data_IF_164183097798
#
_entry.id   IF_164183097798
#
_cell.length_a   1.000
_cell.length_b   1.000
_cell.length_c   1.000
_cell.angle_alpha   90.00
_cell.angle_beta   90.00
_cell.angle_gamma   90.00
#
_symmetry.space_group_name_H-M   'P 1'
#
loop_
_entity.id
_entity.type
_entity.pdbx_description
1 polymer ?
#
# COMPACT_ATOMS: atom_id res chain seq x y z
N UNK A 1 4.15 19.62 6.67
CA UNK A 1 2.86 18.94 5.39
C UNK A 1 2.71 17.83 6.67
N UNK A 2 2.97 16.88 7.06
CA UNK A 2 2.05 15.71 7.79
C UNK A 2 1.60 16.37 8.93
N UNK A 3 1.76 17.30 9.81
CA UNK A 3 1.39 17.39 11.10
C UNK A 3 0.11 18.38 11.10
N UNK A 4 0.26 19.27 9.37
CA UNK A 4 -0.93 20.09 9.18
C UNK A 4 -2.34 18.96 8.81
N UNK A 5 -2.26 17.73 7.99
CA UNK A 5 -2.70 17.32 7.27
C UNK A 5 -3.34 16.26 8.67
N UNK A 6 -3.15 15.78 9.21
CA UNK A 6 -3.62 14.84 10.36
C UNK A 6 -4.14 15.41 11.36
N UNK A 7 -3.61 16.98 11.70
CA UNK A 7 -4.69 18.27 12.90
C UNK A 7 -5.75 18.75 12.05
N UNK A 8 -5.67 18.39 11.07
CA UNK A 8 -7.02 19.53 10.01
C UNK A 8 -7.34 18.16 8.97
N UNK A 9 -7.98 17.16 9.59
CA UNK A 9 -8.56 16.23 8.74
C UNK A 9 -9.46 16.38 7.91
N UNK A 10 -9.21 16.21 6.65
CA UNK A 10 -10.58 16.37 5.65
C UNK A 10 -10.22 16.11 4.22
N UNK A 11 -11.19 15.79 3.19
CA UNK A 11 -10.90 15.72 2.05
C UNK A 11 -10.54 17.02 1.14
N UNK A 12 -9.42 17.62 0.11
CA UNK A 12 -9.22 18.50 -0.01
C UNK A 12 -10.28 19.50 -1.04
N UNK A 13 -11.00 18.38 -1.72
CA UNK A 13 -11.99 18.85 -3.05
C UNK A 13 -13.22 18.95 -1.90
N UNK A 14 -13.46 19.03 -0.77
CA UNK A 14 -14.98 19.38 0.00
C UNK A 14 -14.71 20.94 -0.20
N UNK A 15 -13.21 21.10 0.16
CA UNK A 15 -13.38 23.10 -0.29
C UNK A 15 -12.75 23.56 -1.24
N UNK A 16 -12.35 22.74 -2.07
CA UNK A 16 -11.87 23.18 -3.82
C UNK A 16 -12.72 22.79 -4.55
N UNK A 17 -13.72 21.99 -4.73
CA UNK A 17 -14.56 21.24 -5.22
C UNK A 17 -14.66 22.08 -6.65
N UNK A 18 -15.21 22.79 -6.85
CA UNK A 18 -15.49 23.75 -8.14
C UNK A 18 -14.00 23.56 -8.78
N UNK A 19 -12.63 23.64 -8.57
CA UNK A 19 -11.93 24.68 -8.86
C UNK A 19 -10.33 22.86 -9.48
N UNK A 20 -11.11 21.99 -9.11
CA UNK A 20 -10.60 20.38 -8.74
C UNK A 20 -11.17 19.48 -9.89
N UNK A 21 -12.95 19.24 -9.27
CA UNK A 21 -13.74 18.28 -10.03
C UNK A 21 -14.29 18.85 -11.12
N UNK A 22 -14.48 18.16 -12.57
CA UNK A 22 -14.52 16.81 -12.06
C UNK A 22 -12.88 15.77 -12.59
N UNK A 23 -11.63 16.53 -12.59
CA UNK A 23 -10.77 15.74 -12.34
C UNK A 23 -9.90 15.00 -11.90
N UNK A 24 -9.79 16.00 -10.78
CA UNK A 24 -9.27 15.51 -9.44
C UNK A 24 -9.94 15.01 -8.27
N UNK A 25 -11.14 14.69 -8.45
CA UNK A 25 -12.28 14.32 -7.09
C UNK A 25 -11.48 13.92 -6.35
N UNK A 26 -11.27 14.19 -5.10
CA UNK A 26 -11.22 13.08 -3.98
C UNK A 26 -11.92 12.20 -3.62
N UNK A 27 -11.98 11.03 -3.84
CA UNK A 27 -13.53 9.75 -3.48
C UNK A 27 -12.51 8.76 -2.55
N UNK A 28 -11.61 8.44 -2.24
CA UNK A 28 -10.98 7.42 -1.51
C UNK A 28 -11.00 8.43 -0.06
N UNK A 29 -11.32 9.48 0.19
CA UNK A 29 -10.57 9.81 1.13
C UNK A 29 -9.15 10.67 1.67
N UNK A 30 -8.40 11.45 2.56
CA UNK A 30 -7.70 11.59 3.26
C UNK A 30 -6.38 10.64 4.01
N UNK A 31 -7.48 9.14 4.25
CA UNK A 31 -6.82 8.44 5.22
C UNK A 31 -5.67 7.76 4.82
N UNK A 32 -5.70 6.86 3.75
CA UNK A 32 -4.57 6.52 2.77
C UNK A 32 -2.96 7.37 2.54
N UNK A 33 -3.85 8.86 2.63
CA UNK A 33 -2.70 9.76 2.27
C UNK A 33 -2.00 9.91 3.89
N UNK A 34 -2.74 10.09 4.94
CA UNK A 34 -1.94 9.74 6.17
C UNK A 34 -1.55 8.74 6.55
N UNK A 35 -1.63 7.63 6.25
CA UNK A 35 -1.31 6.22 6.25
C UNK A 35 0.21 6.15 5.40
N UNK A 36 0.11 6.71 3.96
CA UNK A 36 1.02 6.91 3.10
C UNK A 36 1.71 7.66 3.47
N UNK A 37 1.76 9.10 4.10
CA UNK A 37 2.95 9.96 4.85
C UNK A 37 3.48 9.35 6.12
N UNK A 38 2.72 8.71 6.99
CA UNK A 38 3.05 7.96 8.46
C UNK A 38 4.19 7.07 7.30
N UNK A 39 3.76 6.36 6.72
CA UNK A 39 4.99 5.12 6.13
C UNK A 39 6.47 5.77 5.95
N UNK A 40 6.13 6.55 4.91
CA UNK A 40 7.60 7.11 4.10
C UNK A 40 8.03 7.66 5.46
N UNK A 41 7.71 8.64 6.28
CA UNK A 41 8.33 9.38 7.07
C UNK A 41 9.07 8.46 8.16
N UNK A 42 8.56 7.13 8.29
CA UNK A 42 8.74 5.89 9.61
C UNK A 42 10.10 5.23 8.53
N UNK A 43 9.94 5.38 6.84
CA UNK A 43 10.84 4.94 6.25
C UNK A 43 12.34 5.67 5.90
N UNK A 44 12.38 7.01 5.75
CA UNK A 44 13.11 7.70 5.82
C UNK A 44 13.80 8.37 7.30
N UNK A 45 13.04 9.02 8.30
CA UNK A 45 13.56 8.93 9.20
C UNK A 45 13.75 7.98 10.51
N UNK A 46 12.95 6.63 10.20
CA UNK A 46 13.15 5.47 11.38
C UNK A 46 12.74 6.02 12.71
N UNK A 47 11.89 7.40 13.11
CA UNK A 47 11.59 7.72 13.95
C UNK A 47 10.55 6.29 14.34
N UNK A 48 10.45 6.38 15.71
CA UNK A 48 9.32 5.24 16.39
C UNK A 48 7.73 5.98 16.65
N UNK A 49 7.69 7.11 16.57
CA UNK A 49 6.44 8.15 16.68
C UNK A 49 5.63 7.97 14.81
N UNK A 50 6.40 7.61 13.92
CA UNK A 50 5.57 7.23 12.75
C UNK A 50 5.16 6.24 12.71
N UNK A 51 6.23 4.82 13.02
CA UNK A 51 5.87 3.67 13.29
C UNK A 51 3.97 3.26 14.21
N UNK A 52 4.55 3.89 15.73
CA UNK A 52 3.34 3.80 16.68
C UNK A 52 2.13 4.67 16.04
N UNK A 53 1.99 5.63 14.75
CA UNK A 53 1.26 6.30 13.95
C UNK A 53 0.79 5.04 13.25
N UNK A 54 0.96 4.55 12.76
CA UNK A 54 0.84 3.52 11.78
C UNK A 54 0.12 2.25 12.47
N UNK A 55 0.52 1.77 13.83
CA UNK A 55 0.10 0.67 14.14
C UNK A 55 -0.99 1.37 14.82
N UNK A 56 -1.06 2.52 15.88
CA UNK A 56 -2.43 2.91 16.30
C UNK A 56 -3.70 3.33 15.32
N UNK A 57 -3.16 3.74 13.80
CA UNK A 57 -4.46 4.46 12.87
C UNK A 57 -4.60 3.58 12.02
N UNK A 58 -4.16 1.90 12.03
CA UNK A 58 -4.53 1.32 11.03
C UNK A 58 -5.94 0.73 10.94
N UNK A 59 -6.95 0.57 11.56
CA UNK A 59 -8.17 0.28 11.52
C UNK A 59 -8.65 1.41 11.12
N UNK A 60 -9.06 2.66 11.41
CA UNK A 60 -9.76 3.99 11.94
C UNK A 60 -8.68 4.63 10.29
N UNK A 61 -7.82 4.59 9.97
CA UNK A 61 -7.70 5.27 8.33
C UNK A 61 -7.68 3.84 7.20
N UNK A 62 -8.22 2.98 7.65
CA UNK A 62 -9.04 1.90 7.08
C UNK A 62 -7.96 1.19 5.75
N UNK A 63 -6.55 0.93 6.50
CA UNK A 63 -5.42 0.31 5.60
C UNK A 63 -5.95 -0.72 4.86
N UNK A 64 -6.59 -1.33 5.38
CA UNK A 64 -7.19 -2.83 4.19
C UNK A 64 -8.38 -2.96 3.78
N UNK A 65 -8.64 -1.51 3.15
CA UNK A 65 -9.40 -1.18 2.16
C UNK A 65 -8.70 -0.87 0.72
N UNK A 66 -9.44 -0.94 -0.30
CA UNK A 66 -9.43 -0.83 -1.83
C UNK A 66 -8.31 -1.40 -2.04
N UNK A 67 -7.58 -2.47 -1.77
CA UNK A 67 -5.75 -2.80 -1.86
C UNK A 67 -5.68 -3.31 -3.13
N UNK A 68 -6.45 -3.53 -3.94
CA UNK A 68 -6.88 -3.83 -5.23
C UNK A 68 -6.19 -2.76 -6.25
N UNK A 69 -5.49 -1.78 -5.80
CA UNK A 69 -5.20 -0.26 -6.80
C UNK A 69 -4.58 0.24 -6.16
N UNK A 70 -3.49 0.70 -7.04
CA UNK A 70 -2.81 2.08 -6.81
C UNK A 70 -2.82 3.06 -8.12
N UNK A 71 -2.91 4.33 -7.17
CA UNK A 71 -3.10 5.38 -8.17
C UNK A 71 -2.87 7.33 -7.21
N UNK A 72 -3.27 8.26 -8.03
CA UNK A 72 -3.26 9.14 -7.56
C UNK A 72 -4.12 9.48 -6.33
N UNK A 73 -5.33 8.70 -6.32
CA UNK A 73 -6.52 9.15 -5.29
C UNK A 73 -6.67 7.80 -4.09
N UNK A 74 -5.90 6.26 -4.82
CA UNK A 74 -5.22 5.43 -3.72
C UNK A 74 -4.20 4.94 -3.65
N UNK A 75 -3.97 5.15 -2.19
CA UNK A 75 -2.55 4.19 -1.55
C UNK A 75 -2.25 3.39 -0.78
N UNK A 76 -3.61 2.42 -0.80
CA UNK A 76 -4.01 1.02 0.47
C UNK A 76 -2.70 0.54 -0.20
N UNK A 77 -2.61 -0.16 -1.72
CA UNK A 77 -1.94 -1.25 -1.81
C UNK A 77 -0.51 -0.74 -1.72
N UNK A 78 0.21 0.61 -1.92
CA UNK A 78 1.23 1.01 -1.62
C UNK A 78 1.48 0.83 -0.58
N UNK A 79 0.74 1.26 0.71
CA UNK A 79 1.19 1.44 2.11
C UNK A 79 1.55 -0.16 1.86
N UNK A 80 0.64 -1.24 1.75
CA UNK A 80 0.67 -2.41 2.46
C UNK A 80 2.14 -3.06 2.14
N UNK A 81 2.20 -3.19 0.78
CA UNK A 81 3.43 -3.09 -0.04
C UNK A 81 4.60 -2.24 0.53
N UNK A 82 4.78 -1.02 0.95
CA UNK A 82 5.79 -0.51 2.26
C UNK A 82 6.06 -1.01 3.16
N UNK A 83 4.86 -1.40 3.86
CA UNK A 83 4.90 -1.42 5.41
C UNK A 83 5.42 -2.72 5.60
N UNK A 84 4.62 -3.92 4.61
CA UNK A 84 5.05 -5.62 4.89
C UNK A 84 6.68 -6.01 4.79
N UNK A 85 7.36 -4.94 3.96
CA UNK A 85 8.92 -5.06 4.44
C UNK A 85 9.21 -5.69 5.72
N UNK A 86 8.90 -4.91 6.59
CA UNK A 86 9.26 -5.24 8.10
C UNK A 86 9.28 -6.48 8.48
N UNK A 87 8.11 -6.71 8.16
CA UNK A 87 7.50 -7.99 8.14
C UNK A 87 8.28 -9.35 7.54
N UNK A 88 8.46 -8.91 6.52
CA UNK A 88 9.36 -10.14 5.37
C UNK A 88 10.65 -10.17 6.32
N UNK A 89 11.20 -9.12 6.63
CA UNK A 89 12.64 -8.96 7.44
C UNK A 89 12.75 -9.55 8.60
N UNK A 90 11.62 -9.82 9.46
CA UNK A 90 11.78 -9.91 10.59
C UNK A 90 11.80 -9.78 11.72
N UNK A 91 11.32 -8.04 11.23
CA UNK A 91 11.49 -6.95 12.56
C UNK A 91 10.49 -6.26 13.34
N UNK A 92 9.51 -7.05 12.62
CA UNK A 92 8.13 -6.05 12.66
C UNK A 92 6.88 -7.07 12.84
N UNK A 93 7.16 -8.21 13.56
CA UNK A 93 6.03 -9.15 13.27
C UNK A 93 3.97 -8.47 13.43
N UNK A 94 4.06 -7.16 14.38
CA UNK A 94 2.97 -6.37 14.49
C UNK A 94 2.28 -5.69 13.23
N UNK A 95 3.05 -5.73 12.31
CA UNK A 95 2.54 -5.30 10.76
C UNK A 95 2.14 -6.16 10.22
N UNK A 96 1.85 -7.89 11.01
CA UNK A 96 1.20 -9.04 9.67
C UNK A 96 0.07 -8.66 8.69
N UNK A 97 -1.03 -7.76 9.43
CA UNK A 97 -1.98 -7.62 8.71
C UNK A 97 -1.72 -6.95 7.32
N UNK A 98 -0.86 -5.94 7.37
CA UNK A 98 -0.18 -5.36 5.61
C UNK A 98 0.04 -6.22 5.02
N UNK A 99 1.04 -7.23 5.28
CA UNK A 99 1.79 -8.38 4.66
C UNK A 99 0.51 -8.98 4.30
N UNK A 100 -0.20 -9.07 4.60
CA UNK A 100 -1.54 -10.12 4.06
C UNK A 100 -1.90 -9.09 3.07
N UNK A 101 -2.83 -8.22 3.50
CA UNK A 101 -2.94 -7.09 2.46
C UNK A 101 -2.34 -7.18 1.06
N UNK A 102 -0.75 -7.13 1.25
CA UNK A 102 -0.04 -6.73 0.12
C UNK A 102 -0.02 -8.38 -0.66
N UNK A 103 0.12 -9.37 0.10
CA UNK A 103 -0.15 -10.65 -0.43
C UNK A 103 -1.21 -10.76 -1.29
N UNK A 104 -2.67 -10.08 -0.37
CA UNK A 104 -4.13 -10.21 -1.56
C UNK A 104 -3.83 -9.14 -2.35
N UNK A 105 -3.35 -8.17 -2.86
CA UNK A 105 -2.80 -7.93 -3.71
C UNK A 105 -2.02 -7.78 -4.77
N UNK A 106 -1.03 -9.11 -4.29
CA UNK A 106 -0.46 -9.31 -5.21
C UNK A 106 -1.24 -10.52 -6.14
N UNK A 107 -1.55 -11.47 -5.12
CA UNK A 107 -2.66 -12.31 -5.72
C UNK A 107 -3.58 -11.92 -6.77
N UNK A 108 -4.58 -10.39 -6.34
CA UNK A 108 -5.61 -10.59 -7.25
C UNK A 108 -5.10 -9.63 -8.76
N UNK A 109 -3.47 -9.07 -9.12
CA UNK A 109 -2.78 -9.15 -10.28
C UNK A 109 -2.11 -9.97 -10.97
N UNK A 110 -2.37 -11.35 -10.71
CA UNK A 110 -2.04 -12.84 -11.66
C UNK A 110 -2.85 -12.45 -12.93
N UNK A 111 -2.28 -13.25 -13.66
CA UNK A 111 -2.72 -13.48 -14.81
C UNK A 111 -3.80 -14.63 -14.55
N UNK A 112 -5.06 -14.56 -15.33
CA UNK A 112 -6.07 -15.15 -15.16
C UNK A 112 -7.01 -15.33 -13.73
N UNK A 113 -6.66 -14.89 -12.95
CA UNK A 113 -7.49 -14.79 -11.98
C UNK A 113 -8.41 -13.54 -11.89
N UNK A 114 -8.20 -12.13 -12.36
CA UNK A 114 -9.10 -11.03 -12.71
C UNK A 114 -8.59 -10.89 -13.45
N UNK A 115 -9.06 -9.57 -14.57
CA UNK A 115 -8.48 -8.63 -15.60
C UNK A 115 -7.56 -7.56 -14.85
N UNK A 116 -6.23 -7.73 -15.21
CA UNK A 116 -5.13 -7.00 -14.38
C UNK A 116 -4.84 -5.61 -15.13
N UNK A 117 -5.78 -4.94 -14.29
CA UNK A 117 -5.99 -3.39 -14.63
C UNK A 117 -4.78 -2.67 -14.02
N UNK A 118 -3.63 -3.26 -13.22
CA UNK A 118 -2.87 -2.78 -12.94
C UNK A 118 -1.61 -2.73 -12.95
N UNK A 119 -0.43 -1.67 -12.96
CA UNK A 119 0.89 -1.76 -13.36
C UNK A 119 1.65 -2.15 -12.53
N UNK A 120 2.89 -3.35 -12.65
CA UNK A 120 3.40 -3.99 -11.26
C UNK A 120 4.52 -3.35 -11.37
N UNK A 121 4.80 -2.78 -9.31
CA UNK A 121 5.92 -2.07 -9.37
C UNK A 121 7.05 -3.40 -8.56
N UNK A 122 8.15 -3.91 -9.53
CA UNK A 122 9.28 -4.66 -8.70
C UNK A 122 9.39 -4.47 -7.22
N UNK A 123 8.90 -3.96 -6.45
CA UNK A 123 9.65 -3.68 -5.27
C UNK A 123 9.03 -4.93 -4.18
N UNK A 124 7.95 -5.32 -4.30
CA UNK A 124 7.62 -6.21 -3.21
C UNK A 124 7.63 -8.11 -4.07
N UNK A 125 8.00 -8.07 -5.16
CA UNK A 125 9.35 -9.24 -5.66
C UNK A 125 10.64 -9.24 -5.46
N UNK A 126 10.91 -7.96 -5.28
CA UNK A 126 12.25 -7.41 -4.31
C UNK A 126 13.06 -8.10 -3.01
N UNK A 127 11.75 -7.46 -2.11
CA UNK A 127 11.10 -7.89 -1.22
C UNK A 127 10.74 -9.43 -0.52
N UNK A 128 10.14 -10.16 -1.36
CA UNK A 128 10.17 -11.68 -1.64
C UNK A 128 11.15 -11.99 -1.71
N UNK A 129 12.07 -12.06 -2.81
CA UNK A 129 13.23 -12.40 -3.01
C UNK A 129 14.03 -12.14 -2.00
N UNK A 130 14.41 -10.99 -0.91
CA UNK A 130 15.68 -11.21 0.00
C UNK A 130 15.31 -11.90 1.19
N UNK A 131 13.46 -11.86 1.35
CA UNK A 131 13.23 -13.13 2.69
C UNK A 131 13.14 -14.57 2.27
N UNK A 132 13.48 -14.91 1.18
CA UNK A 132 13.41 -16.19 0.42
C UNK A 132 11.89 -16.96 0.41
N UNK A 133 11.22 -15.67 0.14
CA UNK A 133 9.79 -16.32 0.39
C UNK A 133 8.78 -16.37 -1.07
N UNK A 134 7.69 -16.86 -1.24
CA UNK A 134 6.64 -16.74 -2.45
C UNK A 134 5.03 -16.52 -1.19
N UNK A 135 4.43 -15.95 -2.07
CA UNK A 135 3.41 -15.43 -1.88
C UNK A 135 2.24 -16.88 -2.37
N UNK A 136 1.37 -17.52 -1.40
CA UNK A 136 0.37 -18.96 -1.81
C UNK A 136 -0.86 -17.91 -2.04
N UNK A 137 -1.19 -17.88 -3.29
CA UNK A 137 -2.66 -17.85 -3.88
C UNK A 137 -3.42 -18.48 -4.42
N UNK A 138 -4.07 -19.62 -3.56
CA UNK A 138 -4.69 -20.72 -3.83
C UNK A 138 -4.15 -21.70 -4.80
N UNK A 139 -4.25 -21.93 -6.10
CA UNK A 139 -3.38 -23.29 -6.35
C UNK A 139 -2.49 -22.67 -7.26
N UNK A 140 -2.34 -21.09 -6.86
CA UNK A 140 -0.83 -21.03 -7.82
C UNK A 140 0.10 -20.13 -6.46
N UNK A 141 1.25 -20.07 -6.78
CA UNK A 141 2.46 -18.74 -6.28
C UNK A 141 2.75 -18.11 -6.90
N UNK A 142 2.89 -16.38 -6.29
CA UNK A 142 3.42 -15.63 -6.39
C UNK A 142 5.15 -15.56 -6.66
N UNK A 143 5.70 -16.53 -7.32
CA UNK A 143 7.33 -16.31 -6.87
C UNK A 143 8.00 -15.00 -7.42
N UNK A 144 9.21 -14.71 -6.85
CA UNK A 144 9.71 -13.14 -6.75
C UNK A 144 10.46 -13.40 -8.59
N UNK A 145 10.35 -14.45 -8.97
CA UNK A 145 10.73 -14.77 -10.54
C UNK A 145 9.50 -14.11 -11.50
N UNK A 146 8.15 -14.99 -11.42
CA UNK A 146 7.18 -15.08 -12.05
C UNK A 146 6.99 -13.14 -12.17
N UNK A 147 6.78 -12.39 -10.70
CA UNK A 147 6.34 -10.97 -10.29
C UNK A 147 7.42 -10.07 -11.13
N UNK A 148 8.90 -10.46 -11.14
CA UNK A 148 9.98 -9.57 -12.00
C UNK A 148 8.99 -9.99 -13.62
N UNK A 149 8.93 -11.47 -14.36
CA UNK A 149 8.81 -10.98 -15.88
C UNK A 149 7.43 -10.32 -15.68
N UNK A 150 6.10 -10.75 -15.14
CA UNK A 150 5.39 -9.33 -15.05
C UNK A 150 5.59 -8.12 -15.24
N UNK A 151 6.41 -7.52 -14.48
CA UNK A 151 6.68 -6.64 -14.38
C UNK A 151 6.97 -6.15 -15.50
N UNK A 152 7.93 -6.98 -16.52
CA UNK A 152 8.53 -6.44 -17.73
C UNK A 152 7.31 -6.70 -18.96
N UNK A 153 6.49 -6.84 -18.69
CA UNK A 153 5.48 -7.16 -19.95
C UNK A 153 4.33 -6.11 -20.13
N UNK A 154 4.83 -5.26 -19.54
CA UNK A 154 3.88 -4.00 -19.12
C UNK A 154 4.62 -3.15 -19.28
#
# INVERSE_FOLDING_TARGET
VFNFADKHRGAYSSSLHAAVCPFYCDVNGYQDELLWAAAWLHKASRKRAYREYIVKNEVVLRAGDTINEFGWDNKHAGINVLISKEVLMGRADYFESFKQNADGFICSILPGITHPQVQYSPAYSNYLSHANKAVPCGERSASPALLKQLAKRQ
#
